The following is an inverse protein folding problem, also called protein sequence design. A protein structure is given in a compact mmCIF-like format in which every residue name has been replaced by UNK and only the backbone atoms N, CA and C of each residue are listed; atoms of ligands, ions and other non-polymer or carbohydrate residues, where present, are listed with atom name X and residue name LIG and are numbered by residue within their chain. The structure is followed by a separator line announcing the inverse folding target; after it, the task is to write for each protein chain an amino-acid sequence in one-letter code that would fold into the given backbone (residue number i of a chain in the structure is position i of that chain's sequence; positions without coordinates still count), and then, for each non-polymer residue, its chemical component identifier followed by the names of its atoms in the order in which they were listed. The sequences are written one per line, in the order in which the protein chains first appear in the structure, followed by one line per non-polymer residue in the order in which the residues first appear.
data_IF_615974037397
#
_entry.id   IF_615974037397
#
_cell.length_a   1.000
_cell.length_b   1.000
_cell.length_c   1.000
_cell.angle_alpha   90.00
_cell.angle_beta   90.00
_cell.angle_gamma   90.00
#
_symmetry.space_group_name_H-M   'P 1'
#
loop_
_entity.id
_entity.type
_entity.pdbx_description
1 polymer ?
#
# COMPACT_ATOMS: atom_id res chain seq x y z
N UNK A 1 39.66 -13.16 10.54
CA UNK A 1 38.55 -12.39 11.90
C UNK A 1 38.53 -11.12 11.56
N UNK A 2 37.71 -10.56 10.68
CA UNK A 2 37.05 -9.37 10.20
C UNK A 2 35.94 -8.98 10.78
N UNK A 3 34.97 -9.52 11.50
CA UNK A 3 33.80 -9.02 11.37
C UNK A 3 33.27 -8.86 12.56
N UNK A 4 33.73 -8.13 13.45
CA UNK A 4 32.88 -7.85 14.59
C UNK A 4 32.88 -6.39 15.35
N UNK A 5 33.38 -5.31 14.32
CA UNK A 5 33.10 -4.02 14.56
C UNK A 5 32.57 -2.99 14.40
N UNK A 6 31.69 -3.53 13.18
CA UNK A 6 30.74 -2.74 12.36
C UNK A 6 29.37 -2.40 13.03
N UNK A 7 29.35 -3.28 13.89
CA UNK A 7 27.74 -3.07 14.40
C UNK A 7 27.58 -2.09 15.89
N UNK A 8 28.49 -1.60 16.92
CA UNK A 8 28.68 -0.73 17.64
C UNK A 8 28.26 0.60 17.27
N UNK A 9 28.57 1.34 16.41
CA UNK A 9 28.03 2.72 15.86
C UNK A 9 27.35 2.95 15.04
N UNK A 10 26.05 2.64 15.08
CA UNK A 10 24.83 2.10 14.17
C UNK A 10 23.71 2.21 15.30
N UNK A 11 24.36 1.92 16.67
CA UNK A 11 23.01 2.04 17.81
C UNK A 11 23.62 2.90 18.50
N UNK A 12 24.41 4.04 18.67
CA UNK A 12 25.01 4.90 19.44
C UNK A 12 24.08 6.14 19.53
N UNK A 13 23.13 6.31 20.08
CA UNK A 13 22.23 7.76 19.46
C UNK A 13 20.80 7.69 18.99
N UNK A 14 20.08 6.58 18.17
CA UNK A 14 19.42 5.96 17.47
C UNK A 14 18.32 5.39 18.71
N UNK A 15 17.24 6.28 18.84
CA UNK A 15 15.97 5.52 19.74
C UNK A 15 15.22 4.31 19.07
N UNK A 16 15.11 3.55 20.53
CA UNK A 16 13.43 2.45 19.29
C UNK A 16 12.86 2.98 18.35
N UNK A 17 13.09 2.45 17.23
CA UNK A 17 12.21 2.97 15.96
C UNK A 17 11.64 1.29 15.51
N UNK A 18 10.93 0.78 16.09
CA UNK A 18 10.26 -0.68 16.05
C UNK A 18 8.80 -0.79 17.00
N UNK A 19 7.84 -1.35 16.47
CA UNK A 19 6.70 -1.17 17.18
C UNK A 19 7.07 -2.07 18.47
N UNK A 20 6.43 -1.63 19.68
CA UNK A 20 6.11 -2.12 21.12
C UNK A 20 4.98 -3.28 20.60
N UNK A 21 5.59 -4.53 19.98
CA UNK A 21 4.41 -5.80 20.43
C UNK A 21 4.15 -6.58 21.38
N UNK A 22 2.91 -6.72 21.61
CA UNK A 22 2.91 -7.78 22.99
C UNK A 22 3.76 -8.99 22.61
N UNK A 23 4.18 -9.37 23.78
CA UNK A 23 4.87 -10.85 23.94
C UNK A 23 3.88 -11.94 23.39
N UNK A 24 2.64 -11.99 24.10
CA UNK A 24 1.78 -12.75 23.53
C UNK A 24 1.31 -13.10 22.09
N UNK A 25 1.55 -14.04 21.64
CA UNK A 25 1.23 -14.19 19.96
C UNK A 25 -0.37 -14.80 19.82
N UNK A 26 -1.05 -14.88 21.01
CA UNK A 26 -2.11 -15.91 21.06
C UNK A 26 -3.51 -14.76 20.42
N UNK A 27 -4.26 -14.96 20.22
CA UNK A 27 -5.55 -14.27 19.39
C UNK A 27 -6.35 -14.23 20.76
N UNK A 28 -6.92 -12.79 20.88
CA UNK A 28 -7.56 -12.46 22.26
C UNK A 28 -8.85 -13.37 22.37
N UNK A 29 -9.05 -13.75 23.54
CA UNK A 29 -10.00 -14.05 24.01
C UNK A 29 -11.74 -13.67 23.67
N UNK A 30 -11.30 -12.39 23.36
CA UNK A 30 -13.02 -11.60 23.08
C UNK A 30 -12.68 -12.00 21.41
N UNK A 31 -12.02 -12.00 20.67
CA UNK A 31 -11.93 -11.84 19.34
C UNK A 31 -13.13 -13.03 18.49
N UNK A 32 -13.72 -12.38 17.85
CA UNK A 32 -14.90 -13.72 17.60
C UNK A 32 -14.39 -13.68 16.00
N UNK A 33 -13.79 -12.78 14.96
CA UNK A 33 -13.50 -13.09 13.74
C UNK A 33 -12.54 -14.39 12.98
N UNK A 34 -13.58 -14.84 12.25
CA UNK A 34 -12.54 -16.28 11.28
C UNK A 34 -11.48 -15.86 10.89
N UNK A 35 -10.64 -15.97 10.48
CA UNK A 35 -9.26 -16.13 9.82
C UNK A 35 -9.35 -15.78 8.02
N UNK A 36 -10.71 -16.31 7.29
CA UNK A 36 -11.22 -16.34 6.27
C UNK A 36 -12.18 -14.99 6.09
N UNK A 37 -12.72 -14.37 7.67
CA UNK A 37 -13.46 -13.51 7.25
C UNK A 37 -12.32 -12.14 7.28
N UNK A 38 -11.29 -12.36 7.96
CA UNK A 38 -10.08 -11.48 8.10
C UNK A 38 -9.68 -11.28 6.84
N UNK A 39 -9.40 -12.86 6.31
CA UNK A 39 -8.86 -12.07 4.79
C UNK A 39 -9.39 -11.55 3.68
N UNK A 40 -11.26 -11.89 3.80
CA UNK A 40 -12.09 -11.13 2.61
C UNK A 40 -12.14 -9.47 3.19
N UNK A 41 -11.99 -9.52 4.04
CA UNK A 41 -12.06 -7.82 4.54
C UNK A 41 -10.80 -7.10 4.16
N UNK A 42 -9.51 -7.90 4.23
CA UNK A 42 -8.21 -7.35 3.61
C UNK A 42 -8.74 -7.64 1.68
N UNK A 43 -8.93 -8.32 1.47
CA UNK A 43 -9.26 -7.69 0.02
C UNK A 43 -10.35 -7.23 -0.53
N UNK A 44 -11.53 -6.86 0.25
CA UNK A 44 -12.35 -6.23 0.10
C UNK A 44 -11.86 -4.51 0.51
N UNK A 45 -10.93 -4.14 1.11
CA UNK A 45 -10.26 -2.86 1.32
C UNK A 45 -8.56 -2.73 0.24
N UNK A 46 -8.52 -4.06 -0.36
CA UNK A 46 -7.59 -3.65 -1.39
C UNK A 46 -8.00 -3.08 -2.46
N UNK A 47 -9.57 -3.87 -3.14
CA UNK A 47 -10.09 -3.69 -3.76
C UNK A 47 -10.49 -1.73 -3.87
N UNK A 48 -11.09 -1.55 -2.64
CA UNK A 48 -11.38 -0.16 -2.36
C UNK A 48 -10.28 0.99 -2.51
N UNK A 49 -8.39 0.39 -3.35
CA UNK A 49 -7.87 0.95 -3.26
C UNK A 49 -6.82 1.33 -2.27
N UNK A 50 -7.51 0.64 -1.14
CA UNK A 50 -6.34 1.38 0.25
C UNK A 50 -5.08 0.54 -0.35
N UNK A 51 -3.72 1.10 0.75
CA UNK A 51 -2.93 0.30 0.84
C UNK A 51 -2.35 -0.76 2.29
N UNK A 52 -1.65 -1.78 1.93
CA UNK A 52 -1.36 -2.72 3.04
C UNK A 52 -1.22 -1.67 4.16
N UNK A 53 -0.99 -0.75 4.60
CA UNK A 53 -0.58 -0.15 5.87
C UNK A 53 -1.92 0.65 5.85
N UNK A 54 -2.35 0.86 5.51
CA UNK A 54 -4.10 1.38 5.64
C UNK A 54 -5.05 0.55 5.83
N UNK A 55 -4.85 -0.56 5.24
CA UNK A 55 -5.69 -1.86 5.70
C UNK A 55 -5.33 -2.31 6.93
N UNK A 56 -4.27 -2.47 7.35
CA UNK A 56 -3.80 -2.32 8.75
C UNK A 56 -4.66 -1.97 9.73
N UNK A 57 -4.49 -0.30 9.32
CA UNK A 57 -4.89 0.54 10.30
C UNK A 57 -6.52 0.18 10.82
N UNK A 58 -7.05 0.05 9.16
CA UNK A 58 -8.43 -0.17 9.05
C UNK A 58 -9.23 -1.14 10.27
N UNK A 59 -8.69 -2.79 10.10
CA UNK A 59 -8.37 -3.97 10.88
C UNK A 59 -8.33 -3.33 12.00
N UNK A 60 -7.52 -2.79 12.79
CA UNK A 60 -7.24 -2.50 13.92
C UNK A 60 -8.58 -1.49 14.53
N UNK A 61 -8.45 -0.58 13.75
CA UNK A 61 -9.56 0.49 14.40
C UNK A 61 -11.30 0.12 14.49
N UNK A 62 -11.29 -0.62 13.12
CA UNK A 62 -12.61 -0.68 13.44
C UNK A 62 -13.29 -2.32 13.26
N UNK A 63 -12.20 -3.16 13.11
CA UNK A 63 -12.41 -4.77 13.49
C UNK A 63 -11.74 -5.17 14.60
N UNK A 64 -11.13 -4.53 15.18
CA UNK A 64 -10.25 -5.23 16.62
C UNK A 64 -9.31 -5.97 16.12
N UNK A 65 -9.09 -5.92 15.22
CA UNK A 65 -7.61 -7.18 14.04
C UNK A 65 -6.28 -6.40 14.95
N UNK A 66 -5.80 -6.82 16.21
CA UNK A 66 -4.70 -6.33 16.50
C UNK A 66 -3.57 -6.62 15.57
N UNK A 67 -3.35 -7.62 15.12
CA UNK A 67 -2.30 -8.08 13.71
C UNK A 67 -2.61 -9.26 13.10
N UNK A 68 -2.86 -8.87 11.38
CA UNK A 68 -3.44 -9.70 10.80
C UNK A 68 -2.68 -11.37 10.78
N UNK A 69 -1.41 -11.15 11.14
CA UNK A 69 -0.27 -12.42 10.94
C UNK A 69 -0.78 -13.45 12.01
N UNK A 70 -1.25 -12.94 13.56
CA UNK A 70 -1.57 -14.08 14.96
C UNK A 70 -2.81 -14.48 14.06
N UNK A 71 -3.55 -13.97 13.35
CA UNK A 71 -5.40 -14.27 13.27
C UNK A 71 -5.09 -15.24 12.00
N UNK A 72 -4.37 -14.95 10.79
CA UNK A 72 -4.38 -15.58 9.32
C UNK A 72 -2.95 -15.94 9.11
N UNK A 73 -1.76 -16.12 9.92
CA UNK A 73 -0.49 -16.94 9.95
C UNK A 73 -0.07 -15.90 8.88
N UNK A 74 -0.65 -14.86 7.91
CA UNK A 74 0.49 -14.07 7.07
C UNK A 74 0.05 -12.72 7.26
N UNK A 75 1.05 -12.01 6.66
CA UNK A 75 1.17 -10.67 6.73
C UNK A 75 0.29 -10.37 5.51
N UNK A 76 -0.38 -9.01 5.86
CA UNK A 76 -0.99 -8.22 4.61
C UNK A 76 -0.62 -8.41 3.51
N UNK A 77 0.52 -8.18 3.33
CA UNK A 77 1.22 -7.84 1.75
C UNK A 77 1.29 -9.54 0.89
N UNK A 78 1.20 -10.47 2.07
CA UNK A 78 1.37 -11.69 1.23
C UNK A 78 -0.17 -12.51 1.06
N UNK A 79 -0.89 -12.07 2.04
CA UNK A 79 -1.93 -12.21 1.18
C UNK A 79 -2.92 -11.64 0.16
N UNK A 80 -2.75 -10.15 -0.13
CA UNK A 80 -2.78 -9.72 -1.36
C UNK A 80 -2.52 -10.00 -2.35
N UNK A 81 -0.66 -10.66 -2.52
CA UNK A 81 -0.06 -11.65 -3.50
C UNK A 81 -0.64 -12.74 -3.66
N UNK A 82 -1.26 -13.38 -2.44
CA UNK A 82 -2.48 -14.97 -3.22
C UNK A 82 -2.99 -14.33 -3.72
N UNK A 83 -3.76 -13.39 -3.76
CA UNK A 83 -5.02 -13.06 -4.20
C UNK A 83 -4.64 -12.19 -5.43
N UNK A 84 -3.83 -12.21 -6.07
CA UNK A 84 -3.20 -11.12 -6.79
C UNK A 84 -3.74 -9.65 -6.69
N UNK A 85 -3.99 -9.05 -5.73
CA UNK A 85 -4.45 -7.51 -5.49
C UNK A 85 -3.25 -6.50 -5.36
N UNK A 86 -2.17 -7.49 -5.38
CA UNK A 86 -0.81 -6.65 -4.40
C UNK A 86 -0.26 -5.77 -5.65
N UNK A 87 -0.24 -4.39 -4.85
CA UNK A 87 0.43 -3.40 -5.96
C UNK A 87 1.83 -3.65 -6.67
N UNK A 88 2.43 -3.09 -8.12
CA UNK A 88 2.53 -3.13 -8.77
C UNK A 88 4.06 -2.56 -8.04
N UNK A 89 3.78 -1.62 -7.50
CA UNK A 89 5.39 -1.00 -6.50
C UNK A 89 5.08 -1.06 -5.73
N UNK A 90 6.25 -1.68 -4.57
CA UNK A 90 5.95 -1.37 -3.19
C UNK A 90 5.43 0.03 -2.73
N UNK A 91 4.74 -0.11 -1.37
CA UNK A 91 4.48 1.21 -0.73
C UNK A 91 5.19 1.70 -0.46
N UNK A 92 6.23 1.04 -0.07
CA UNK A 92 7.39 2.60 0.65
C UNK A 92 8.20 3.03 -0.50
N UNK A 93 8.24 2.75 -1.86
CA UNK A 93 8.88 3.42 -2.77
C UNK A 93 7.79 4.26 -3.28
N UNK A 94 6.65 3.83 -3.42
CA UNK A 94 5.14 4.57 -3.80
C UNK A 94 5.38 6.07 -2.89
N UNK A 95 5.44 6.19 -1.64
CA UNK A 95 5.08 7.09 -0.70
C UNK A 95 6.66 8.49 -1.23
N UNK A 96 7.72 7.63 -1.13
CA UNK A 96 9.22 8.37 -1.35
C UNK A 96 8.83 9.00 -2.89
N UNK A 97 8.29 8.46 -4.04
CA UNK A 97 7.96 8.82 -5.33
C UNK A 97 6.84 10.47 -5.00
N UNK A 98 5.86 9.89 -4.31
CA UNK A 98 4.85 10.81 -3.94
C UNK A 98 5.95 11.95 -3.28
N UNK A 99 6.30 11.55 -2.47
CA UNK A 99 6.94 13.08 -2.05
C UNK A 99 7.89 14.03 -2.60
N UNK A 100 8.95 13.01 -3.58
CA UNK A 100 9.60 14.05 -4.33
C UNK A 100 8.76 14.69 -5.48
N UNK A 101 7.68 14.06 -5.89
CA UNK A 101 6.57 15.03 -6.88
C UNK A 101 6.53 16.06 -5.95
N UNK A 102 5.61 15.91 -4.75
CA UNK A 102 5.57 16.69 -3.94
C UNK A 102 5.91 18.27 -3.45
N UNK A 103 7.36 18.01 -3.30
CA UNK A 103 8.52 18.38 -3.48
C UNK A 103 8.96 19.55 -4.57
N UNK A 104 9.28 18.61 -5.55
CA UNK A 104 9.49 19.23 -7.18
C UNK A 104 8.46 20.09 -7.13
N UNK A 105 6.75 19.92 -7.12
CA UNK A 105 5.58 20.81 -7.87
C UNK A 105 5.96 21.96 -6.81
N UNK A 106 6.51 22.17 -5.25
CA UNK A 106 6.71 23.48 -4.55
C UNK A 106 7.95 23.76 -4.99
N UNK A 107 9.40 23.47 -5.33
CA UNK A 107 9.92 24.50 -6.14
C UNK A 107 10.08 24.95 -7.02
N UNK A 108 8.99 24.34 -8.18
CA UNK A 108 8.26 25.03 -9.54
C UNK A 108 7.63 26.19 -9.11
N UNK A 109 7.15 26.50 -7.93
CA UNK A 109 6.78 27.45 -7.64
C UNK A 109 7.62 28.74 -6.57
N UNK A 110 8.44 28.17 -6.23
CA UNK A 110 9.73 28.55 -4.86
C UNK A 110 10.48 28.29 -5.11
N UNK A 111 11.59 28.47 -6.39
CA UNK A 111 12.68 28.11 -7.20
C UNK A 111 13.91 28.92 -6.19
N UNK A 112 13.66 29.85 -5.27
CA UNK A 112 14.74 30.11 -4.30
C UNK A 112 14.95 29.42 -2.97
N UNK A 113 13.52 28.45 -2.73
CA UNK A 113 14.33 27.64 -1.68
C UNK A 113 15.03 26.32 -1.91
N UNK A 114 16.39 27.27 -0.83
CA UNK A 114 18.04 25.93 -0.91
C UNK A 114 17.14 24.96 -0.08
N UNK A 115 16.57 25.14 0.85
CA UNK A 115 16.55 24.15 1.39
C UNK A 115 15.51 22.83 1.47
N UNK A 116 14.45 23.07 0.63
CA UNK A 116 13.60 21.85 -0.33
C UNK A 116 14.02 21.38 -1.09
N UNK A 117 15.17 22.40 -1.83
CA UNK A 117 16.33 21.70 -3.10
C UNK A 117 17.15 20.81 -2.34
N UNK A 118 17.64 20.71 -1.29
CA UNK A 118 18.46 20.10 -0.18
C UNK A 118 17.65 18.76 -0.25
N UNK A 119 16.82 19.09 0.19
CA UNK A 119 15.92 18.14 0.72
C UNK A 119 15.43 16.73 0.15
N UNK A 120 15.20 17.42 -1.46
CA UNK A 120 14.82 16.43 -2.62
C UNK A 120 15.59 15.74 -2.98
N UNK A 121 17.15 16.44 -2.90
CA UNK A 121 18.43 15.45 -3.53
C UNK A 121 18.36 14.35 -2.16
N UNK A 122 18.03 14.23 -0.85
CA UNK A 122 18.15 13.35 -0.36
C UNK A 122 17.05 12.35 0.00
N UNK A 123 15.65 12.87 -0.52
CA UNK A 123 14.58 11.61 -0.79
C UNK A 123 14.92 10.99 -2.20
N UNK A 124 15.41 11.79 -3.42
CA UNK A 124 15.83 11.26 -4.64
C UNK A 124 16.81 9.93 -4.14
N UNK A 125 17.91 10.38 -3.52
CA UNK A 125 19.13 9.63 -2.93
C UNK A 125 18.47 7.78 -2.52
N UNK A 126 17.47 8.29 -1.41
CA UNK A 126 16.56 7.43 -0.69
C UNK A 126 16.02 6.10 -1.80
N UNK A 127 15.32 7.08 -2.98
CA UNK A 127 14.16 6.01 -3.61
C UNK A 127 15.38 5.30 -4.34
N UNK A 128 16.73 5.99 -4.95
CA UNK A 128 17.64 5.06 -5.99
C UNK A 128 18.10 4.16 -4.83
N UNK A 129 18.44 3.57 -3.49
CA UNK A 129 18.91 2.91 -2.84
C UNK A 129 18.05 1.88 -2.46
N UNK A 130 16.67 2.50 -2.68
CA UNK A 130 15.27 1.28 -2.43
C UNK A 130 15.19 0.62 -3.79
N UNK A 131 14.70 1.19 -4.38
CA UNK A 131 14.86 0.44 -6.32
C UNK A 131 15.85 -0.15 -6.25
N UNK A 132 17.22 0.17 -5.78
CA UNK A 132 18.45 -0.69 -6.12
C UNK A 132 17.83 -2.46 -5.12
N UNK A 133 17.75 -2.33 -3.83
CA UNK A 133 17.48 -3.14 -3.37
C UNK A 133 16.38 -4.10 -3.84
N UNK A 134 15.22 -3.45 -4.13
CA UNK A 134 14.07 -4.08 -4.42
C UNK A 134 14.40 -5.07 -6.29
N UNK A 135 15.26 -4.24 -6.97
CA UNK A 135 16.05 -5.10 -8.14
C UNK A 135 16.64 -6.16 -7.57
N UNK A 136 17.69 -6.20 -6.40
CA UNK A 136 18.07 -7.10 -6.20
C UNK A 136 17.40 -8.55 -5.01
N UNK A 137 16.65 -7.83 -4.97
CA UNK A 137 14.99 -9.07 -4.44
C UNK A 137 14.63 -9.51 -5.17
N UNK A 138 14.35 -8.85 -6.58
CA UNK A 138 13.50 -8.98 -7.93
C UNK A 138 11.48 -8.82 -8.31
N UNK A 139 11.74 -7.89 -6.73
CA UNK A 139 10.42 -7.90 -6.57
C UNK A 139 9.91 -6.23 -7.68
N UNK A 140 11.59 -5.64 -8.06
CA UNK A 140 10.88 -4.65 -9.69
C UNK A 140 11.44 -5.05 -10.75
N UNK A 141 11.42 -5.17 -11.53
CA UNK A 141 12.21 -5.27 -12.72
C UNK A 141 13.42 -5.10 -13.27
N UNK A 142 14.76 -5.98 -13.55
CA UNK A 142 15.85 -4.81 -13.57
C UNK A 142 16.09 -3.53 -14.13
N UNK A 143 15.27 -3.56 -15.67
CA UNK A 143 15.22 -2.69 -15.94
C UNK A 143 14.55 -1.30 -15.74
N UNK A 144 13.89 -1.43 -14.06
CA UNK A 144 13.23 -0.21 -13.72
C UNK A 144 14.26 0.67 -13.31
N UNK A 145 14.21 2.21 -13.72
CA UNK A 145 14.95 2.98 -12.94
C UNK A 145 13.86 4.50 -12.54
N UNK A 146 14.10 4.84 -11.81
CA UNK A 146 13.73 5.95 -11.23
C UNK A 146 14.23 7.68 -12.34
N UNK A 147 12.83 7.96 -12.78
CA UNK A 147 13.47 8.99 -13.37
C UNK A 147 12.29 10.39 -13.21
N UNK A 148 12.89 11.28 -13.22
CA UNK A 148 12.40 12.35 -12.16
C UNK A 148 11.18 12.89 -13.45
N UNK A 149 11.35 13.24 -14.91
CA UNK A 149 10.31 13.59 -15.93
C UNK A 149 8.95 12.80 -15.37
N UNK A 150 9.32 11.70 -15.48
CA UNK A 150 8.36 10.53 -15.25
C UNK A 150 7.53 10.12 -14.49
N UNK A 151 8.31 10.93 -12.85
CA UNK A 151 7.49 10.21 -11.26
C UNK A 151 6.38 10.89 -11.47
N UNK A 152 5.39 12.00 -12.05
CA UNK A 152 4.22 12.74 -11.62
C UNK A 152 3.20 11.88 -12.37
N UNK A 153 3.68 11.10 -13.54
CA UNK A 153 2.89 10.63 -14.46
C UNK A 153 2.72 9.04 -13.54
N UNK A 154 4.12 8.44 -13.18
CA UNK A 154 4.05 7.41 -11.78
C UNK A 154 2.93 7.32 -10.88
N UNK A 155 2.92 8.38 -10.45
CA UNK A 155 2.55 8.67 -8.96
C UNK A 155 1.12 8.94 -9.28
N UNK A 156 0.35 9.20 -10.65
CA UNK A 156 -0.83 9.26 -11.04
C UNK A 156 -1.60 8.34 -11.82
N UNK A 157 -0.66 7.14 -12.23
CA UNK A 157 -0.85 6.04 -12.78
C UNK A 157 -1.36 5.25 -11.55
N UNK A 158 -1.08 5.19 -10.58
CA UNK A 158 -1.47 4.14 -9.66
C UNK A 158 -2.22 4.54 -8.66
N UNK A 159 -2.87 5.91 -8.90
CA UNK A 159 -3.81 6.53 -8.29
C UNK A 159 -4.93 5.97 -9.29
N UNK A 160 -4.64 6.23 -10.95
CA UNK A 160 -6.15 6.03 -11.55
C UNK A 160 -6.19 4.86 -11.49
N UNK A 161 -5.98 3.69 -11.77
CA UNK A 161 -5.92 2.24 -11.36
C UNK A 161 -6.30 1.85 -10.44
N UNK A 162 -6.38 2.24 -9.28
CA UNK A 162 -7.36 2.08 -8.48
C UNK A 162 -8.82 2.98 -8.49
N UNK A 163 -9.08 4.03 -9.36
CA UNK A 163 -10.30 4.43 -9.10
C UNK A 163 -11.16 4.15 -10.36
N UNK A 164 -10.14 3.58 -11.53
CA UNK A 164 -10.86 3.03 -12.56
C UNK A 164 -11.66 1.48 -12.10
N UNK A 165 -11.18 0.75 -11.57
CA UNK A 165 -11.63 -0.56 -10.82
C UNK A 165 -13.53 -0.18 -10.13
N UNK A 166 -13.15 0.75 -9.25
CA UNK A 166 -13.97 0.92 -8.58
C UNK A 166 -14.97 1.92 -9.41
N UNK A 167 -14.90 2.61 -10.52
CA UNK A 167 -16.25 2.66 -11.67
C UNK A 167 -16.54 1.99 -12.43
N UNK A 168 -15.47 1.09 -12.67
CA UNK A 168 -16.35 -0.11 -13.49
C UNK A 168 -17.24 -0.64 -13.08
N UNK A 169 -16.76 -1.40 -11.37
CA UNK A 169 -17.74 -2.09 -10.26
C UNK A 169 -19.14 -1.01 -10.57
N UNK A 170 -18.94 -0.02 -10.03
CA UNK A 170 -20.39 0.87 -9.96
C UNK A 170 -20.70 0.62 -11.25
N UNK A 171 -20.43 0.82 -12.39
CA UNK A 171 -21.35 0.72 -13.64
C UNK A 171 -21.98 -0.06 -13.74
N UNK A 172 -20.82 -1.52 -14.05
CA UNK A 172 -21.53 -2.67 -13.52
C UNK A 172 -22.55 -2.82 -13.12
N UNK A 173 -22.67 -2.84 -11.47
CA UNK A 173 -23.60 -2.81 -10.31
C UNK A 173 -24.87 -2.56 -10.37
N UNK A 174 -24.79 -1.14 -11.60
CA UNK A 174 -26.07 -0.45 -11.76
C UNK A 174 -26.34 -0.78 -13.20
N UNK A 175 -25.89 -0.93 -14.24
CA UNK A 175 -26.36 -2.13 -15.12
C UNK A 175 -27.03 -3.11 -14.82
N UNK A 176 -26.32 -4.10 -13.56
CA UNK A 176 -27.14 -5.51 -13.17
C UNK A 176 -28.28 -4.98 -12.61
N UNK A 177 -28.81 -3.99 -12.00
CA UNK A 177 -29.65 -3.65 -11.01
C UNK A 177 -30.74 -3.03 -12.26
N UNK A 178 -30.24 -2.24 -13.07
CA UNK A 178 -31.45 -1.79 -14.01
C UNK A 178 -31.95 -3.06 -14.87
N UNK A 179 -30.89 -3.81 -15.41
CA UNK A 179 -31.28 -5.55 -16.16
C UNK A 179 -32.18 -6.17 -15.08
N UNK A 180 -32.21 -6.46 -13.61
CA UNK A 180 -32.81 -7.18 -12.52
C UNK A 180 -34.56 -6.15 -12.96
N UNK A 181 -34.52 -5.07 -12.87
CA UNK A 181 -35.65 -4.05 -12.90
C UNK A 181 -36.53 -4.49 -14.25
N UNK A 182 -35.92 -4.28 -15.39
CA UNK A 182 -36.08 -4.79 -16.57
C UNK A 182 -37.05 -6.13 -16.86
N UNK A 183 -36.35 -6.99 -16.25
CA UNK A 183 -36.80 -8.22 -16.11
C UNK A 183 -37.88 -8.61 -15.07
N UNK A 184 -38.18 -7.72 -14.21
CA UNK A 184 -39.11 -7.99 -13.22
C UNK A 184 -40.36 -7.23 -13.60
N UNK A 185 -40.26 -6.13 -14.20
CA UNK A 185 -41.27 -5.60 -15.06
C UNK A 185 -42.14 -6.16 -16.14
N UNK A 186 -40.84 -6.88 -17.44
CA UNK A 186 -41.43 -7.77 -17.83
C UNK A 186 -42.70 -8.97 -17.46
N UNK A 187 -42.24 -9.37 -16.24
CA UNK A 187 -42.75 -10.97 -15.96
C UNK A 187 -43.66 -10.24 -15.00
N UNK A 188 -44.21 -9.07 -14.60
CA UNK A 188 -45.75 -8.61 -13.77
C UNK A 188 -46.78 -7.78 -15.35
N UNK A 189 -46.12 -7.83 -16.55
CA UNK A 189 -46.90 -7.73 -17.51
C UNK A 189 -47.29 -8.99 -18.62
N UNK A 190 -47.17 -9.96 -18.01
CA UNK A 190 -47.84 -11.14 -18.67
C UNK A 190 -48.46 -12.05 -17.83
N UNK A 191 -49.36 -10.63 -16.90
CA UNK A 191 -50.18 -11.24 -16.08
C UNK A 191 -51.61 -10.63 -16.32
#
# INVERSE_FOLDING_TARGET
SFSSHKHYHLQTGKGQSSSSLPYSRNVPHWFQLTSDAVVEQISKYARKGLTPSQIGVLLRDAHGVTQSKIVTGNKILRILKSNGLAPEIPEDLYYLIKKAVAVRKHLDRNRKDKDAKFRLVLIESRIHRLARYYRTVAVLPPNWRYESATASTLATKLFKEKFTYFFLFNTLFTLSIDLLSETIDNSNNLR
#
